data_IF_545561523875
#
_entry.id   IF_545561523875
#
_cell.length_a   1.000
_cell.length_b   1.000
_cell.length_c   1.000
_cell.angle_alpha   90.00
_cell.angle_beta   90.00
_cell.angle_gamma   90.00
#
_symmetry.space_group_name_H-M   'P 1'
#
loop_
_entity.id
_entity.type
_entity.pdbx_description
1 polymer ?
#
# COMPACT_ATOMS: atom_id res chain seq x y z
N UNK A 1 -9.59 19.40 -4.20
CA UNK A 1 -9.52 19.21 -3.15
C UNK A 1 -8.23 19.71 -2.50
N UNK A 2 -7.19 19.61 -3.29
CA UNK A 2 -6.08 20.22 -3.07
C UNK A 2 -5.46 21.58 -2.89
N UNK A 3 -5.06 22.43 -2.32
CA UNK A 3 -4.77 23.69 -2.17
C UNK A 3 -3.94 23.93 -3.03
N UNK A 4 -3.67 25.40 -3.18
CA UNK A 4 -2.33 25.81 -3.97
C UNK A 4 -0.92 25.94 -3.80
N UNK A 5 -1.18 25.24 -2.55
CA UNK A 5 0.65 25.11 -1.93
C UNK A 5 0.56 23.73 -2.72
N UNK A 6 -0.25 22.79 -3.02
CA UNK A 6 0.21 21.02 -3.42
C UNK A 6 0.31 20.98 -4.67
N UNK A 7 -0.33 22.59 -5.63
CA UNK A 7 0.01 22.73 -7.47
C UNK A 7 1.23 22.16 -7.81
N UNK A 8 2.26 21.41 -7.53
CA UNK A 8 3.94 21.17 -8.21
C UNK A 8 3.51 21.06 -9.66
N UNK A 9 4.08 21.94 -10.00
CA UNK A 9 3.96 21.53 -11.56
C UNK A 9 5.10 20.54 -12.06
N UNK A 10 4.62 19.85 -12.88
CA UNK A 10 5.25 18.77 -13.55
C UNK A 10 5.62 17.35 -12.82
N UNK A 11 5.34 17.44 -11.50
CA UNK A 11 5.13 16.38 -10.59
C UNK A 11 4.63 15.37 -11.14
N UNK A 12 5.76 14.07 -11.29
CA UNK A 12 5.42 12.77 -11.87
C UNK A 12 5.24 12.08 -10.27
N UNK A 13 3.67 11.62 -10.38
CA UNK A 13 3.26 10.66 -8.76
C UNK A 13 4.18 9.42 -9.36
N UNK A 14 4.28 8.95 -10.42
CA UNK A 14 5.18 7.55 -10.78
C UNK A 14 6.50 7.41 -10.56
N UNK A 15 7.18 8.63 -10.08
CA UNK A 15 8.60 8.44 -10.63
C UNK A 15 9.55 7.80 -9.93
N UNK A 16 9.17 7.58 -8.85
CA UNK A 16 9.60 6.40 -7.85
C UNK A 16 9.81 5.11 -8.40
N UNK A 17 8.04 4.53 -9.01
CA UNK A 17 8.62 3.33 -9.82
C UNK A 17 9.12 3.31 -10.91
N UNK A 18 9.05 4.47 -11.81
CA UNK A 18 10.13 4.59 -13.09
C UNK A 18 11.32 4.36 -13.45
N UNK A 19 11.77 4.29 -11.61
CA UNK A 19 13.33 4.28 -12.43
C UNK A 19 13.61 2.38 -12.15
N UNK A 20 12.66 1.79 -11.57
CA UNK A 20 12.77 0.55 -11.83
C UNK A 20 11.57 -0.13 -12.93
N UNK A 21 11.60 0.63 -13.84
CA UNK A 21 10.17 0.21 -14.77
C UNK A 21 11.55 -0.23 -16.03
N UNK A 22 11.17 -1.70 -16.17
CA UNK A 22 11.81 -2.79 -17.50
C UNK A 22 10.86 -3.04 -18.50
N UNK A 23 11.21 -1.95 -19.49
CA UNK A 23 9.92 -2.54 -20.71
C UNK A 23 10.84 -4.19 -21.51
N UNK A 24 11.84 -4.54 -20.93
CA UNK A 24 12.23 -5.81 -21.77
C UNK A 24 11.74 -6.65 -21.24
N UNK A 25 10.63 -6.81 -19.86
CA UNK A 25 10.21 -7.76 -19.26
C UNK A 25 8.70 -8.08 -19.65
N UNK A 26 8.33 -9.18 -19.43
CA UNK A 26 6.47 -9.04 -20.17
C UNK A 26 5.79 -8.45 -18.69
N UNK A 27 4.31 -8.16 -18.76
CA UNK A 27 4.07 -7.20 -18.07
C UNK A 27 4.34 -7.96 -16.71
N UNK A 28 3.73 -8.90 -16.53
CA UNK A 28 3.73 -9.34 -14.55
C UNK A 28 4.75 -9.52 -14.56
N UNK A 29 5.83 -9.88 -15.05
CA UNK A 29 7.38 -9.88 -14.75
C UNK A 29 7.60 -8.60 -14.13
N UNK A 30 7.63 -7.79 -14.97
CA UNK A 30 7.60 -6.35 -15.05
C UNK A 30 7.17 -5.63 -13.77
N UNK A 31 6.01 -5.98 -12.99
CA UNK A 31 4.85 -5.38 -12.21
C UNK A 31 5.92 -5.99 -10.66
N UNK A 32 5.91 -7.26 -11.03
CA UNK A 32 6.78 -8.07 -9.78
C UNK A 32 7.89 -7.34 -9.37
N UNK A 33 8.80 -6.99 -10.76
CA UNK A 33 10.48 -6.31 -10.52
C UNK A 33 10.08 -5.02 -10.11
N UNK A 34 9.16 -4.55 -10.19
CA UNK A 34 8.98 -2.62 -9.89
C UNK A 34 8.30 -3.04 -8.41
N UNK A 35 7.33 -4.07 -7.91
CA UNK A 35 7.16 -4.57 -6.52
C UNK A 35 8.41 -4.65 -5.38
N UNK A 36 9.60 -5.63 -5.86
CA UNK A 36 10.49 -5.88 -5.37
C UNK A 36 11.81 -4.72 -4.87
N UNK A 37 11.38 -3.28 -5.70
CA UNK A 37 12.45 -2.34 -5.89
C UNK A 37 11.24 -1.17 -5.20
N UNK A 38 10.50 -1.24 -4.63
CA UNK A 38 9.38 -0.05 -4.43
C UNK A 38 8.87 -0.63 -3.32
N UNK A 39 7.48 -1.08 -3.54
CA UNK A 39 6.58 -1.76 -2.21
C UNK A 39 6.78 -2.43 -1.58
N UNK A 40 7.17 -3.10 -1.84
CA UNK A 40 8.00 -4.98 -0.98
C UNK A 40 9.07 -3.98 0.25
N UNK A 41 10.01 -3.11 -0.12
CA UNK A 41 11.44 -2.87 0.82
C UNK A 41 10.35 -1.39 1.50
N UNK A 42 9.39 -0.86 1.02
CA UNK A 42 8.97 0.62 1.15
C UNK A 42 8.53 0.56 1.85
N UNK A 43 7.27 -0.28 1.78
CA UNK A 43 5.81 -0.38 2.65
C UNK A 43 6.08 -1.31 3.54
N UNK A 44 5.54 -2.74 2.52
CA UNK A 44 5.56 -3.92 3.49
C UNK A 44 6.55 -4.70 4.96
N UNK A 45 7.36 -4.12 4.51
CA UNK A 45 9.04 -4.81 4.99
C UNK A 45 9.31 -3.79 5.87
N UNK A 46 9.06 -2.45 5.47
CA UNK A 46 9.38 -1.33 6.64
C UNK A 46 8.32 -1.74 8.07
N UNK A 47 7.01 -1.09 7.25
CA UNK A 47 5.63 -1.75 8.03
C UNK A 47 6.23 -3.23 8.85
N UNK A 48 6.85 -4.14 8.65
CA UNK A 48 6.46 -5.02 9.23
C UNK A 48 7.61 -5.25 10.60
N UNK A 49 8.70 -4.68 10.05
CA UNK A 49 9.69 -4.36 11.13
C UNK A 49 9.54 -3.37 12.25
N UNK A 50 9.25 -2.38 11.47
CA UNK A 50 9.28 -1.78 12.82
C UNK A 50 7.74 -1.78 13.50
N UNK A 51 6.96 -2.43 13.37
CA UNK A 51 5.70 -2.88 14.18
C UNK A 51 6.23 -4.38 14.99
N UNK A 52 6.71 -5.03 14.76
CA UNK A 52 7.19 -6.49 15.45
C UNK A 52 8.32 -5.86 16.05
N UNK A 53 9.36 -4.61 15.83
CA UNK A 53 10.53 -4.32 16.34
C UNK A 53 10.05 -3.67 17.88
N UNK A 54 9.27 -2.83 17.77
CA UNK A 54 8.63 -2.14 18.83
C UNK A 54 7.78 -3.22 19.97
N UNK A 55 7.97 -4.05 19.46
CA UNK A 55 7.50 -5.25 20.83
C UNK A 55 8.41 -6.24 20.72
N UNK A 56 10.21 -5.94 20.31
CA UNK A 56 11.18 -6.98 20.64
C UNK A 56 10.90 -8.19 19.43
N UNK A 57 10.53 -8.51 18.63
CA UNK A 57 9.72 -9.30 17.65
C UNK A 57 10.29 -9.47 16.27
N UNK A 58 11.60 -10.00 16.28
CA UNK A 58 12.38 -10.32 15.09
C UNK A 58 11.50 -11.25 13.91
N UNK A 59 11.03 -11.07 13.21
CA UNK A 59 10.39 -11.92 11.71
C UNK A 59 10.87 -11.80 10.51
N UNK A 60 11.46 -13.10 10.28
CA UNK A 60 12.04 -13.38 9.12
C UNK A 60 10.90 -14.14 8.13
N UNK A 61 10.62 -13.54 6.76
CA UNK A 61 9.91 -13.90 6.04
C UNK A 61 10.84 -14.96 5.11
N UNK A 62 10.48 -16.19 5.29
CA UNK A 62 10.88 -17.33 4.41
C UNK A 62 11.00 -17.20 3.38
N UNK A 63 9.84 -16.41 2.42
CA UNK A 63 9.51 -16.46 1.40
C UNK A 63 10.26 -15.15 0.39
N UNK A 64 10.90 -15.05 0.94
CA UNK A 64 12.26 -13.82 1.03
C UNK A 64 13.54 -14.27 0.66
N UNK A 65 13.81 -15.42 0.73
CA UNK A 65 14.98 -16.02 0.76
C UNK A 65 15.46 -15.45 -0.61
N UNK A 66 16.34 -14.93 -0.95
CA UNK A 66 17.17 -14.53 -2.32
C UNK A 66 17.01 -16.00 -3.01
N UNK A 67 17.39 -16.68 -3.09
CA UNK A 67 17.41 -18.37 -3.73
C UNK A 67 16.31 -18.62 -4.09
N UNK A 68 14.71 -18.27 -3.64
CA UNK A 68 14.12 -18.64 -3.63
C UNK A 68 13.21 -17.59 -4.74
N UNK A 69 13.43 -16.37 -4.13
CA UNK A 69 12.98 -14.97 -5.09
C UNK A 69 13.42 -15.51 -6.54
N UNK A 70 14.94 -15.79 -6.99
CA UNK A 70 15.42 -15.77 -7.76
C UNK A 70 14.59 -16.94 -8.74
N UNK A 71 14.84 -17.88 -7.77
CA UNK A 71 13.72 -19.41 -8.79
C UNK A 71 13.01 -18.66 -8.91
N UNK A 72 11.77 -17.94 -8.25
CA UNK A 72 10.82 -17.58 -8.30
C UNK A 72 10.13 -17.01 -9.66
N UNK A 73 11.46 -15.81 -9.85
CA UNK A 73 11.19 -15.02 -11.16
C UNK A 73 11.91 -15.79 -12.41
N UNK A 74 12.60 -16.55 -11.86
CA UNK A 74 12.76 -17.16 -13.37
C UNK A 74 11.21 -18.39 -14.02
N UNK A 75 10.39 -18.65 -13.04
CA UNK A 75 9.61 -19.49 -13.53
C UNK A 75 8.84 -19.05 -14.59
N UNK A 76 8.02 -19.24 -16.09
CA UNK A 76 7.27 -18.68 -16.85
C UNK A 76 5.94 -18.11 -15.96
N UNK A 77 5.62 -17.24 -15.97
CA UNK A 77 4.19 -16.97 -15.73
C UNK A 77 3.15 -17.53 -15.92
N UNK A 78 2.77 -18.49 -16.79
CA UNK A 78 1.72 -19.20 -16.82
C UNK A 78 1.46 -20.32 -15.34
N UNK A 79 3.01 -20.50 -14.40
CA UNK A 79 2.86 -21.23 -13.54
C UNK A 79 3.24 -20.52 -12.68
N UNK A 80 3.17 -18.85 -12.95
CA UNK A 80 2.81 -18.11 -11.79
C UNK A 80 1.15 -17.82 -11.45
N UNK A 81 0.47 -17.64 -12.72
CA UNK A 81 -0.51 -16.98 -13.09
C UNK A 81 -1.71 -17.37 -13.67
N UNK A 82 -2.87 -17.74 -13.20
CA UNK A 82 -3.87 -18.14 -14.44
C UNK A 82 -4.70 -16.93 -14.19
N UNK A 83 -4.73 -16.07 -15.44
CA UNK A 83 -5.53 -14.72 -16.42
C UNK A 83 -6.49 -15.15 -16.51
N UNK A 84 -7.45 -16.17 -16.85
CA UNK A 84 -8.43 -16.75 -17.35
C UNK A 84 -9.11 -16.69 -16.05
N UNK A 85 -8.68 -17.64 -15.49
CA UNK A 85 -9.62 -18.40 -14.21
C UNK A 85 -8.99 -17.10 -12.70
N UNK A 86 -8.55 -15.94 -13.18
CA UNK A 86 -7.97 -15.17 -12.01
C UNK A 86 -7.53 -15.66 -10.85
N UNK A 87 -6.91 -16.70 -11.10
CA UNK A 87 -6.32 -17.25 -9.69
C UNK A 87 -4.83 -17.07 -9.97
N UNK A 88 -4.18 -16.50 -8.77
CA UNK A 88 -2.37 -16.46 -8.62
C UNK A 88 -2.15 -17.69 -7.67
N UNK A 89 -0.76 -17.56 -7.44
CA UNK A 89 0.22 -18.72 -6.52
C UNK A 89 0.04 -19.89 -7.21
N UNK A 90 0.23 -20.16 -8.20
CA UNK A 90 -0.13 -21.16 -8.68
C UNK A 90 0.67 -22.85 -8.43
N UNK A 91 2.15 -22.38 -8.40
CA UNK A 91 2.84 -23.21 -7.65
C UNK A 91 2.71 -23.28 -6.40
N UNK A 92 2.21 -22.31 -5.25
CA UNK A 92 1.99 -22.53 -3.92
C UNK A 92 0.67 -23.04 -3.93
N UNK A 93 -0.37 -22.88 -4.77
CA UNK A 93 -1.20 -23.87 -4.47
C UNK A 93 -1.36 -25.30 -4.84
N UNK A 94 -0.85 -25.57 -5.89
CA UNK A 94 -0.20 -27.14 -6.42
C UNK A 94 0.65 -27.78 -4.77
N UNK A 95 1.53 -26.99 -4.12
CA UNK A 95 2.30 -27.56 -3.79
C UNK A 95 1.55 -28.02 -2.10
N UNK A 96 0.04 -27.32 -1.73
CA UNK A 96 0.02 -27.22 -0.75
C UNK A 96 -1.37 -27.46 -0.91
N UNK A 97 -1.88 -28.47 -1.91
CA UNK A 97 -3.39 -28.66 -2.17
C UNK A 97 -3.47 -30.39 -0.72
N UNK A 98 -2.67 -31.00 -0.93
CA UNK A 98 -2.50 -32.01 0.04
C UNK A 98 -2.29 -31.74 1.86
N UNK A 99 -2.00 -30.70 1.88
CA UNK A 99 -1.08 -29.94 3.14
C UNK A 99 -2.32 -29.14 3.86
N UNK A 100 -3.41 -28.20 3.17
CA UNK A 100 -4.24 -27.08 3.64
C UNK A 100 -5.73 -27.03 3.04
N UNK A 101 -6.47 -27.09 4.27
CA UNK A 101 -7.71 -27.48 3.92
C UNK A 101 -8.46 -27.21 3.02
N UNK A 102 -9.40 -27.84 1.70
CA UNK A 102 -10.45 -26.97 0.76
C UNK A 102 -11.04 -25.94 0.93
N UNK A 103 -10.91 -25.26 -0.33
CA UNK A 103 -11.44 -23.86 0.09
C UNK A 103 -10.38 -22.46 0.25
N UNK A 104 -9.50 -23.08 1.32
CA UNK A 104 -8.85 -22.09 1.76
C UNK A 104 -7.84 -20.82 1.18
N UNK A 105 -7.47 -21.59 -0.56
CA UNK A 105 -7.62 -20.50 -1.10
C UNK A 105 -8.36 -19.97 -1.89
N UNK A 106 -9.65 -20.28 -2.29
CA UNK A 106 -10.71 -19.87 -3.15
C UNK A 106 -11.29 -18.54 -2.06
N UNK A 107 -11.01 -18.43 -0.81
CA UNK A 107 -12.16 -17.24 -0.23
C UNK A 107 -11.42 -15.95 -0.58
N UNK A 108 -12.60 -15.00 -0.30
CA UNK A 108 -12.25 -13.67 -0.94
C UNK A 108 -11.52 -12.75 0.13
N UNK A 109 -10.28 -12.12 -0.70
CA UNK A 109 -8.59 -11.34 -0.68
C UNK A 109 -9.70 -10.53 0.35
N UNK A 110 -9.21 -10.41 1.67
CA UNK A 110 -9.83 -9.60 2.53
C UNK A 110 -8.42 -8.43 2.88
N UNK A 111 -8.10 -7.65 2.65
CA UNK A 111 -7.38 -6.43 2.97
C UNK A 111 -7.30 -6.12 4.22
N UNK A 112 -6.12 -5.59 4.76
CA UNK A 112 -6.57 -5.04 6.07
C UNK A 112 -6.93 -3.30 6.35
N UNK A 113 -8.39 -3.61 6.05
CA UNK A 113 -9.10 -2.76 6.41
C UNK A 113 -9.10 -1.98 7.92
N UNK A 114 -9.10 -0.93 8.10
CA UNK A 114 -9.24 0.05 9.34
C UNK A 114 -10.48 0.01 9.47
N UNK A 115 -11.21 0.38 10.41
CA UNK A 115 -12.82 0.54 10.85
C UNK A 115 -12.37 1.87 10.66
N UNK A 116 -12.18 2.62 9.96
CA UNK A 116 -12.05 4.48 9.73
C UNK A 116 -13.44 5.01 9.52
N UNK A 117 -14.50 4.54 8.88
CA UNK A 117 -15.84 5.12 8.48
C UNK A 117 -16.40 4.99 10.48
N UNK A 118 -16.24 4.04 11.28
CA UNK A 118 -16.85 4.06 12.22
C UNK A 118 -16.01 4.81 13.23
N UNK A 119 -14.41 4.98 13.58
CA UNK A 119 -13.87 5.91 13.88
C UNK A 119 -14.49 7.52 13.80
N UNK A 120 -14.72 8.10 13.04
CA UNK A 120 -15.00 8.98 12.37
C UNK A 120 -16.59 9.29 12.78
N UNK A 121 -17.11 7.95 12.55
CA UNK A 121 -19.04 8.26 12.60
C UNK A 121 -18.65 8.58 14.59
N UNK A 122 -18.40 7.80 15.47
CA UNK A 122 -18.01 8.02 16.88
C UNK A 122 -17.45 9.20 17.46
N UNK A 123 -16.65 10.14 16.52
CA UNK A 123 -16.16 10.79 16.93
C UNK A 123 -15.58 12.16 15.34
N UNK A 124 -16.64 12.66 15.08
CA UNK A 124 -16.87 13.25 14.00
C UNK A 124 -16.00 15.01 14.02
N UNK A 125 -15.65 14.98 15.13
CA UNK A 125 -14.52 16.31 15.29
C UNK A 125 -13.04 15.93 14.91
N UNK A 126 -12.96 14.31 14.97
CA UNK A 126 -11.41 14.30 14.05
C UNK A 126 -11.38 14.88 12.64
N UNK A 127 -12.63 14.62 12.08
CA UNK A 127 -11.78 14.92 10.86
C UNK A 127 -12.24 16.37 10.41
N UNK A 128 -13.36 16.97 10.87
CA UNK A 128 -13.67 18.02 10.94
C UNK A 128 -12.65 19.21 11.45
N UNK A 129 -11.98 19.12 12.46
CA UNK A 129 -10.68 19.45 12.88
C UNK A 129 -9.43 19.12 12.02
N UNK A 130 -9.34 18.14 11.43
CA UNK A 130 -8.13 18.10 10.54
C UNK A 130 -8.34 18.63 9.32
N UNK A 131 -9.57 18.85 9.08
CA UNK A 131 -9.83 19.56 7.31
C UNK A 131 -10.09 20.94 8.25
N UNK A 132 -10.14 21.69 9.06
CA UNK A 132 -10.07 23.20 9.28
C UNK A 132 -8.32 23.24 9.26
N UNK A 133 -7.59 22.54 10.22
CA UNK A 133 -6.35 22.53 10.11
C UNK A 133 -5.53 23.23 8.94
N UNK A 134 -5.71 21.68 8.18
CA UNK A 134 -5.21 21.50 6.65
C UNK A 134 -5.86 22.95 5.70
N UNK A 135 -6.94 23.21 5.85
CA UNK A 135 -7.28 24.25 4.92
C UNK A 135 -6.82 25.49 5.70
N UNK A 136 -6.35 25.97 6.90
CA UNK A 136 -5.86 27.46 7.28
C UNK A 136 -4.33 27.10 7.17
N UNK A 137 -3.69 26.05 6.76
CA UNK A 137 -2.46 25.91 6.39
C UNK A 137 -2.73 25.48 4.64
N UNK A 138 -3.89 26.01 3.73
CA UNK A 138 -3.65 25.83 2.74
C UNK A 138 -3.36 24.74 2.05
N UNK A 139 -3.41 23.60 2.52
CA UNK A 139 -3.13 22.12 2.23
C UNK A 139 -4.08 21.77 1.42
N UNK A 140 -5.21 22.16 1.52
CA UNK A 140 -6.83 21.78 0.84
C UNK A 140 -7.40 23.16 0.94
N UNK A 141 -8.47 23.09 -0.06
CA UNK A 141 -9.77 24.12 -0.21
C UNK A 141 -10.55 23.27 0.83
N UNK A 142 -11.06 23.84 1.89
CA UNK A 142 -12.18 23.28 2.69
C UNK A 142 -13.46 22.46 1.90
N UNK A 143 -14.02 21.46 1.47
CA UNK A 143 -15.31 20.78 1.08
C UNK A 143 -16.29 21.35 1.56
N UNK A 144 -17.12 21.88 1.17
CA UNK A 144 -19.11 22.16 1.31
C UNK A 144 -19.91 21.09 1.68
N UNK A 145 -19.69 19.73 0.73
CA UNK A 145 -20.36 19.26 0.83
C UNK A 145 -19.71 17.59 -0.18
N UNK A 146 -18.42 16.98 0.61
CA UNK A 146 -18.20 15.88 0.03
C UNK A 146 -18.13 14.70 0.87
N UNK A 147 -18.20 13.47 0.17
CA UNK A 147 -17.90 12.08 0.76
C UNK A 147 -17.08 12.10 0.58
N UNK A 148 -15.93 11.55 2.15
CA UNK A 148 -14.70 11.04 1.18
C UNK A 148 -14.67 8.95 1.33
N UNK A 149 -13.85 8.56 0.54
CA UNK A 149 -13.70 7.12 1.22
C UNK A 149 -12.61 7.07 2.40
N UNK A 150 -12.81 5.92 2.76
CA UNK A 150 -11.65 5.40 4.23
C UNK A 150 -10.24 5.56 3.96
N UNK A 151 -10.05 5.82 2.65
CA UNK A 151 -8.30 5.67 2.21
C UNK A 151 -8.13 7.45 2.32
N UNK A 152 -8.85 8.36 1.74
CA UNK A 152 -9.15 9.48 2.01
C UNK A 152 -9.26 10.12 2.73
N UNK A 153 -10.16 9.55 4.01
CA UNK A 153 -10.20 10.38 5.31
C UNK A 153 -9.05 9.72 5.88
N UNK A 154 -8.59 8.58 5.94
CA UNK A 154 -6.98 8.25 6.56
C UNK A 154 -6.17 8.81 5.82
N UNK A 155 -5.66 9.18 4.72
CA UNK A 155 -4.60 10.20 4.32
C UNK A 155 -5.06 11.67 4.73
N UNK A 156 -6.22 11.96 4.95
CA UNK A 156 -6.29 13.82 5.33
C UNK A 156 -5.89 13.61 6.80
N UNK A 157 -5.93 12.30 7.48
CA UNK A 157 -6.20 12.71 9.33
C UNK A 157 -4.46 12.39 9.27
N UNK A 158 -3.85 11.35 8.69
CA UNK A 158 -2.58 11.19 8.94
C UNK A 158 -1.41 12.37 8.36
N UNK A 159 -1.78 13.34 6.93
CA UNK A 159 -1.39 14.40 6.67
C UNK A 159 -1.44 15.41 8.13
N UNK A 160 -2.60 15.99 8.38
CA UNK A 160 -2.51 16.62 9.56
C UNK A 160 -1.96 15.90 11.21
N UNK A 161 -2.29 14.97 11.40
CA UNK A 161 -1.42 14.70 12.07
C UNK A 161 0.42 14.70 12.20
N UNK A 162 1.06 14.61 11.11
CA UNK A 162 2.11 14.32 10.33
C UNK A 162 2.37 15.77 10.20
N UNK A 163 1.98 16.73 10.00
CA UNK A 163 2.21 18.03 9.73
C UNK A 163 2.36 18.69 10.94
N UNK A 164 1.29 18.29 12.44
CA UNK A 164 1.29 18.80 13.49
C UNK A 164 2.71 18.18 14.60
N UNK A 165 3.11 17.08 13.88
CA UNK A 165 4.36 16.53 14.54
C UNK A 165 6.04 17.20 13.98
N UNK A 166 5.54 17.17 12.73
CA UNK A 166 7.12 17.39 11.94
C UNK A 166 7.30 19.13 12.14
N UNK A 167 6.12 19.65 12.67
CA UNK A 167 6.39 21.37 12.44
C UNK A 167 7.00 21.73 11.13
N UNK A 168 6.31 20.92 10.25
CA UNK A 168 6.45 21.64 8.63
C UNK A 168 5.47 22.25 8.46
N UNK A 169 6.19 23.26 7.50
CA UNK A 169 5.80 25.02 7.30
C UNK A 169 5.78 24.38 5.53
N UNK A 170 4.72 25.01 4.88
CA UNK A 170 5.14 25.30 3.80
C UNK A 170 6.00 26.80 3.53
N UNK A 171 7.19 26.50 2.71
CA UNK A 171 8.05 27.78 2.48
C UNK A 171 7.51 28.24 1.40
#
# INVERSE_FOLDING_TARGET
LLGPALEIADYDDLWHYRQFWREDLEPLKRMQWADLHTYLPGDLLTKVDLASMAHSLEVRPPLLDHRLVEFALSLDTRLLRDVEGNRGKLVVRRLMEDRIPPGIFDRPKRGFNLPISDWVRHQPELLTSALDRLAARQFIQRPRNFRFTNEQTWMLLFLDRWLDQSGAELG
#
